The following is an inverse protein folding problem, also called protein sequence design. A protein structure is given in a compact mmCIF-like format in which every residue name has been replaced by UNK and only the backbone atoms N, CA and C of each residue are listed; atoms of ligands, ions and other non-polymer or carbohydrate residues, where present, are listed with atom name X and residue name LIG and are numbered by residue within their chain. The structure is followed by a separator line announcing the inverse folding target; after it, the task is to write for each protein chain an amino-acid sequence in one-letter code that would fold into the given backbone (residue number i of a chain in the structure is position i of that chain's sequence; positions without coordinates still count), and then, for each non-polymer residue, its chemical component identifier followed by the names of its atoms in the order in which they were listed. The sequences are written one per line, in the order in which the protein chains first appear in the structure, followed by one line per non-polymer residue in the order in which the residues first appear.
data_IF_906760099877
#
_entry.id   IF_906760099877
#
_cell.length_a   1.000
_cell.length_b   1.000
_cell.length_c   1.000
_cell.angle_alpha   90.00
_cell.angle_beta   90.00
_cell.angle_gamma   90.00
#
_symmetry.space_group_name_H-M   'P 1'
#
loop_
_entity.id
_entity.type
_entity.pdbx_description
1 polymer ?
#
# COMPACT_ATOMS: atom_id res chain seq x y z
N UNK A 1 9.59 -11.47 -30.79
CA UNK A 1 8.23 -11.06 -30.26
C UNK A 1 8.54 -11.34 -28.90
N UNK A 2 9.10 -9.80 -28.36
CA UNK A 2 8.94 -9.35 -26.94
C UNK A 2 7.97 -8.37 -26.88
N UNK A 3 6.55 -9.02 -26.90
CA UNK A 3 5.51 -7.63 -26.79
C UNK A 3 4.73 -7.30 -25.33
N UNK A 4 5.31 -8.02 -24.36
CA UNK A 4 4.64 -8.21 -23.42
C UNK A 4 5.21 -7.40 -21.99
N UNK A 5 6.33 -6.74 -22.36
CA UNK A 5 7.47 -5.85 -21.34
C UNK A 5 6.60 -4.50 -20.70
N UNK A 6 5.55 -4.49 -19.76
CA UNK A 6 4.88 -3.12 -19.63
C UNK A 6 6.39 -3.02 -18.64
N UNK A 7 6.11 -1.78 -18.72
CA UNK A 7 7.40 -0.79 -18.12
C UNK A 7 6.61 0.08 -16.80
N UNK A 8 6.37 0.08 -16.34
CA UNK A 8 5.68 1.23 -14.96
C UNK A 8 6.28 1.84 -14.17
N UNK A 9 6.02 3.77 -13.41
CA UNK A 9 6.70 4.01 -12.71
C UNK A 9 5.83 3.42 -11.33
N UNK A 10 6.76 3.39 -10.21
CA UNK A 10 6.50 3.03 -8.88
C UNK A 10 6.37 4.42 -7.88
N UNK A 11 5.01 4.45 -7.55
CA UNK A 11 4.75 5.84 -6.58
C UNK A 11 3.57 5.31 -5.30
N UNK A 12 3.96 6.09 -4.56
CA UNK A 12 3.65 5.48 -2.67
C UNK A 12 3.00 6.78 -2.89
N UNK A 13 1.72 6.59 -2.45
CA UNK A 13 0.54 7.62 -2.46
C UNK A 13 1.01 8.75 -0.95
N UNK A 14 1.77 8.39 -0.17
CA UNK A 14 2.28 8.83 0.89
C UNK A 14 3.51 10.35 0.69
N UNK A 15 4.62 9.67 -0.13
CA UNK A 15 5.46 9.58 -1.26
C UNK A 15 5.55 10.91 -1.94
N UNK A 16 4.26 11.00 -2.73
CA UNK A 16 4.19 12.01 -3.91
C UNK A 16 2.67 12.99 -4.16
N UNK A 17 1.75 12.14 -3.32
CA UNK A 17 0.19 13.09 -3.66
C UNK A 17 0.32 14.48 -3.17
N UNK A 18 0.92 14.24 -1.59
CA UNK A 18 0.65 15.36 -1.12
C UNK A 18 -1.01 15.63 -0.73
N UNK A 19 -1.29 17.20 -0.51
CA UNK A 19 -2.98 17.34 -0.24
C UNK A 19 -3.51 16.61 1.21
N UNK A 20 -2.23 16.81 1.95
CA UNK A 20 -2.44 15.71 3.35
C UNK A 20 -4.14 15.81 4.00
N UNK A 21 -4.02 17.45 4.30
CA UNK A 21 -5.66 18.04 4.53
C UNK A 21 -6.97 17.94 3.89
N UNK A 22 -6.78 17.74 2.99
CA UNK A 22 -7.63 18.12 1.41
C UNK A 22 -8.27 16.69 0.52
N UNK A 23 -9.70 17.09 1.00
CA UNK A 23 -10.15 16.23 0.25
C UNK A 23 -11.21 15.04 1.07
N UNK A 24 -11.17 15.75 2.44
CA UNK A 24 -11.29 15.36 3.44
C UNK A 24 -10.81 13.78 4.04
N UNK A 25 -9.28 13.78 3.56
CA UNK A 25 -8.50 12.83 4.12
C UNK A 25 -8.30 12.44 5.52
N UNK A 26 -7.96 11.49 5.87
CA UNK A 26 -7.91 11.71 7.39
C UNK A 26 -6.10 11.03 7.93
N UNK A 27 -5.32 11.73 8.52
CA UNK A 27 -4.32 11.34 9.10
C UNK A 27 -3.58 9.66 9.02
N UNK A 28 -2.82 8.83 8.34
CA UNK A 28 -1.97 7.89 8.47
C UNK A 28 -0.77 8.07 9.33
N UNK A 29 -0.33 6.91 9.65
CA UNK A 29 0.74 6.36 10.39
C UNK A 29 2.11 7.18 10.30
N UNK A 30 2.43 7.74 8.99
CA UNK A 30 3.67 8.38 8.11
C UNK A 30 3.12 10.07 8.52
N UNK A 31 1.92 10.51 8.64
CA UNK A 31 1.43 11.74 8.97
C UNK A 31 2.46 12.09 10.48
N UNK A 32 2.19 11.05 11.20
CA UNK A 32 2.17 11.57 12.63
C UNK A 32 3.85 10.91 13.11
N UNK A 33 4.31 10.40 11.91
CA UNK A 33 5.91 9.83 12.29
C UNK A 33 6.46 10.75 11.60
N UNK A 34 6.52 11.67 10.53
CA UNK A 34 7.11 12.50 9.79
C UNK A 34 7.32 13.52 10.33
N UNK A 35 6.22 13.90 11.01
CA UNK A 35 5.98 15.12 11.84
C UNK A 35 6.38 14.79 13.89
N UNK A 36 7.21 14.18 13.82
CA UNK A 36 7.68 13.42 15.12
C UNK A 36 9.70 14.04 15.25
N UNK A 37 9.96 15.21 15.97
CA UNK A 37 11.46 15.82 15.89
C UNK A 37 12.55 14.22 15.80
N UNK A 38 13.57 14.66 14.91
CA UNK A 38 14.53 13.53 14.38
C UNK A 38 14.14 12.33 13.60
N UNK A 39 12.55 11.70 13.30
CA UNK A 39 12.68 10.75 12.91
C UNK A 39 12.44 10.95 11.26
N UNK A 40 12.90 12.02 10.59
CA UNK A 40 13.01 12.54 9.21
C UNK A 40 14.46 12.71 9.49
N UNK A 41 15.77 12.86 8.34
CA UNK A 41 16.67 13.07 8.55
C UNK A 41 16.86 14.48 8.05
N UNK A 42 16.25 15.23 6.97
CA UNK A 42 16.24 16.93 6.70
C UNK A 42 14.75 17.29 7.43
N UNK A 43 13.96 16.88 8.17
CA UNK A 43 12.70 17.30 8.74
C UNK A 43 11.73 17.46 7.69
N UNK A 44 12.10 16.94 6.48
CA UNK A 44 10.56 17.19 5.87
C UNK A 44 9.88 16.16 6.05
N UNK A 45 8.46 16.20 5.30
CA UNK A 45 7.03 15.25 5.11
C UNK A 45 6.79 15.36 4.20
N UNK A 46 5.49 14.52 3.92
CA UNK A 46 4.76 14.11 2.72
C UNK A 46 3.66 15.16 2.64
N UNK A 47 3.75 16.28 3.18
CA UNK A 47 2.17 17.11 3.22
C UNK A 47 2.31 17.74 1.74
N UNK A 48 3.04 18.27 1.28
CA UNK A 48 2.80 18.25 -0.67
C UNK A 48 3.72 17.36 -0.96
N UNK A 49 4.56 16.65 -1.18
CA UNK A 49 5.51 16.02 -1.69
C UNK A 49 5.71 16.54 -2.76
N UNK A 50 5.28 15.95 -4.10
CA UNK A 50 5.65 16.37 -5.06
C UNK A 50 4.27 17.09 -5.95
N UNK A 51 2.97 16.98 -5.06
CA UNK A 51 2.00 17.48 -5.34
C UNK A 51 0.79 17.05 -6.39
N UNK A 52 1.31 15.67 -6.77
CA UNK A 52 0.42 14.96 -7.26
C UNK A 52 -0.75 14.35 -7.31
N UNK A 53 -1.95 15.30 -6.30
CA UNK A 53 -3.05 15.36 -5.75
C UNK A 53 -3.72 16.59 -6.69
N UNK A 54 -3.10 17.41 -6.91
CA UNK A 54 -3.11 18.23 -7.98
C UNK A 54 -2.95 18.45 -9.25
N UNK A 55 -1.37 17.61 -9.20
CA UNK A 55 -0.98 17.59 -10.73
C UNK A 55 -1.10 16.18 -11.45
N UNK A 56 -1.50 15.23 -11.02
CA UNK A 56 -1.99 13.96 -11.61
C UNK A 56 -2.33 13.82 -13.31
N UNK A 57 -2.89 14.75 -13.49
CA UNK A 57 -2.92 15.31 -15.31
C UNK A 57 -1.55 15.49 -16.20
N UNK A 58 -0.48 16.66 -15.42
CA UNK A 58 0.85 16.07 -15.86
C UNK A 58 1.35 15.32 -15.78
N UNK A 59 1.12 14.36 -14.82
CA UNK A 59 2.02 13.51 -14.62
C UNK A 59 1.77 12.14 -15.39
N UNK A 60 0.32 11.91 -15.50
CA UNK A 60 -0.21 11.18 -16.88
C UNK A 60 0.26 11.33 -18.38
N UNK A 61 0.22 12.67 -18.42
CA UNK A 61 0.71 13.34 -19.81
C UNK A 61 2.15 13.27 -19.97
N UNK A 62 3.01 13.08 -19.05
CA UNK A 62 4.31 12.93 -18.88
C UNK A 62 5.03 10.70 -19.08
N UNK A 63 3.84 10.41 -18.45
CA UNK A 63 3.89 9.03 -18.64
C UNK A 63 3.33 8.51 -20.23
N UNK A 64 3.13 8.81 -20.49
CA UNK A 64 1.99 8.70 -21.85
C UNK A 64 3.50 9.18 -22.45
N UNK A 65 3.62 10.81 -22.50
CA UNK A 65 4.68 11.20 -23.88
C UNK A 65 6.17 10.24 -23.68
N UNK A 66 6.34 10.01 -22.51
CA UNK A 66 7.61 8.70 -22.15
C UNK A 66 7.24 7.65 -23.09
N UNK A 67 6.22 6.77 -23.56
CA UNK A 67 5.88 5.52 -24.00
C UNK A 67 5.69 4.37 -22.97
N UNK A 68 5.20 5.35 -21.61
CA UNK A 68 4.84 3.65 -20.86
C UNK A 68 3.54 3.03 -20.89
N UNK A 69 3.48 2.39 -20.95
CA UNK A 69 1.87 1.21 -21.42
C UNK A 69 0.97 1.41 -19.97
N UNK A 70 2.18 1.50 -18.86
CA UNK A 70 1.76 1.02 -17.40
C UNK A 70 1.78 2.09 -16.41
N UNK A 71 0.90 2.22 -15.49
CA UNK A 71 1.29 3.10 -14.12
C UNK A 71 0.90 2.52 -13.18
N UNK A 72 2.04 2.61 -12.30
CA UNK A 72 1.76 1.69 -11.02
C UNK A 72 1.33 2.59 -9.43
N UNK A 73 0.00 2.62 -9.11
CA UNK A 73 -0.11 4.16 -8.16
C UNK A 73 -0.99 3.29 -6.66
N UNK A 74 -0.64 3.58 -5.83
CA UNK A 74 -1.34 3.66 -4.39
C UNK A 74 -2.69 4.56 -4.25
N UNK A 75 -3.93 3.63 -3.98
CA UNK A 75 -4.87 4.58 -3.03
C UNK A 75 -4.56 4.55 -1.49
N UNK A 76 -4.52 5.73 -1.04
CA UNK A 76 -4.78 6.20 0.01
C UNK A 76 -5.94 5.42 1.08
N UNK A 77 -5.44 4.39 1.96
CA UNK A 77 -6.51 4.03 3.13
C UNK A 77 -7.25 5.12 3.37
N UNK A 78 -6.07 5.98 4.32
CA UNK A 78 -6.71 6.89 4.90
C UNK A 78 -7.72 8.37 4.48
N UNK A 79 -7.95 8.12 3.36
CA UNK A 79 -8.45 9.32 2.42
C UNK A 79 -9.91 8.60 1.76
N UNK A 80 -9.74 7.42 1.77
CA UNK A 80 -11.29 6.52 0.82
C UNK A 80 -11.86 6.48 2.43
N UNK A 81 -11.18 6.29 3.83
CA UNK A 81 -11.89 6.19 4.96
C UNK A 81 -11.41 6.83 5.72
N UNK A 82 -11.59 8.07 6.01
CA UNK A 82 -10.81 8.85 7.10
C UNK A 82 -12.06 8.57 7.97
N UNK A 83 -11.04 8.85 9.46
CA UNK A 83 -12.25 8.57 10.87
C UNK A 83 -12.52 9.94 11.19
N UNK A 84 -13.20 10.71 10.70
CA UNK A 84 -13.97 11.42 11.88
C UNK A 84 -15.40 11.37 11.31
N UNK A 85 -16.09 11.11 12.34
CA UNK A 85 -17.78 11.40 12.24
C UNK A 85 -19.16 11.03 11.10
N UNK A 86 -18.32 10.21 10.01
CA UNK A 86 -19.55 9.67 9.38
C UNK A 86 -20.17 8.04 8.83
N UNK A 87 -20.80 8.24 7.71
CA UNK A 87 -21.48 6.72 7.99
C UNK A 87 -21.08 5.72 8.25
N UNK A 88 -21.33 4.77 9.47
CA UNK A 88 -20.84 3.70 10.53
C UNK A 88 -21.21 2.75 9.52
N UNK A 89 -19.71 2.06 8.83
CA UNK A 89 -19.81 0.22 8.54
C UNK A 89 -20.28 -0.38 9.97
N UNK A 90 -20.33 -1.39 9.85
CA UNK A 90 -20.73 -2.64 11.18
C UNK A 90 -19.74 -2.51 12.51
N UNK A 91 -18.67 -1.68 11.80
CA UNK A 91 -17.47 -1.72 11.93
C UNK A 91 -16.64 -0.14 12.30
N UNK A 92 -17.83 1.08 12.44
CA UNK A 92 -17.26 2.33 12.67
C UNK A 92 -16.52 3.10 11.66
N UNK A 93 -16.28 2.54 10.42
CA UNK A 93 -15.67 2.75 9.69
C UNK A 93 -16.43 4.41 8.70
N UNK A 94 -16.19 5.32 8.42
CA UNK A 94 -16.76 6.30 7.92
C UNK A 94 -16.17 6.35 6.42
N UNK A 95 -17.39 5.73 5.19
CA UNK A 95 -16.62 6.15 3.79
C UNK A 95 -16.81 8.11 3.49
N UNK A 96 -15.57 7.99 2.96
CA UNK A 96 -15.58 9.38 2.13
C UNK A 96 -16.51 9.77 0.81
N UNK A 97 -17.17 10.70 0.79
CA UNK A 97 -18.31 10.42 -0.40
C UNK A 97 -17.05 11.25 -1.01
N UNK A 98 -15.92 12.26 -1.40
CA UNK A 98 -15.35 13.21 -2.44
C UNK A 98 -13.75 12.56 -2.52
N UNK A 99 -13.72 11.14 -1.84
CA UNK A 99 -12.23 10.65 -2.31
C UNK A 99 -12.24 9.35 -3.59
N UNK A 100 -13.51 8.84 -3.69
CA UNK A 100 -13.74 8.17 -5.10
C UNK A 100 -13.97 9.07 -6.35
N UNK A 101 -13.95 10.37 -6.27
CA UNK A 101 -13.83 11.33 -7.17
C UNK A 101 -12.19 11.28 -7.76
N UNK A 102 -11.94 11.80 -7.07
CA UNK A 102 -10.15 11.83 -6.94
C UNK A 102 -9.52 10.91 -8.00
N UNK A 103 -9.95 10.02 -7.35
CA UNK A 103 -9.24 8.32 -7.69
C UNK A 103 -10.00 8.13 -8.88
N UNK A 104 -11.21 8.43 -9.07
CA UNK A 104 -11.86 7.91 -10.67
C UNK A 104 -11.34 9.25 -11.11
N UNK A 105 -10.91 10.18 -11.41
CA UNK A 105 -10.59 11.01 -12.29
C UNK A 105 -9.17 11.16 -12.61
N UNK A 106 -8.24 10.31 -11.87
CA UNK A 106 -6.80 9.98 -12.48
C UNK A 106 -7.06 8.83 -13.25
N UNK A 107 -8.00 7.48 -12.48
CA UNK A 107 -8.11 6.20 -13.79
C UNK A 107 -8.94 7.34 -14.76
N UNK A 108 -9.47 8.25 -15.26
CA UNK A 108 -10.30 8.25 -15.99
C UNK A 108 -9.54 9.07 -16.99
N UNK A 109 -8.34 9.65 -16.44
CA UNK A 109 -7.49 10.24 -17.48
C UNK A 109 -6.08 9.38 -18.05
N UNK A 110 -6.54 8.05 -17.26
CA UNK A 110 -5.34 7.58 -18.27
C UNK A 110 -5.88 6.66 -19.43
N UNK A 111 -7.05 7.20 -19.93
CA UNK A 111 -7.73 6.55 -21.17
C UNK A 111 -6.93 6.46 -22.44
N UNK A 112 -6.10 7.47 -22.56
CA UNK A 112 -5.19 7.37 -23.26
C UNK A 112 -3.81 5.95 -23.65
N UNK A 113 -4.01 4.52 -23.26
CA UNK A 113 -3.83 3.50 -23.53
C UNK A 113 -2.52 3.12 -22.51
N UNK A 114 -2.87 3.75 -21.38
CA UNK A 114 -2.08 3.56 -20.10
C UNK A 114 -2.67 2.38 -19.27
N UNK A 115 -2.41 1.28 -18.78
CA UNK A 115 -3.13 0.33 -17.82
C UNK A 115 -2.98 0.85 -16.57
N UNK A 116 -3.57 1.29 -15.57
CA UNK A 116 -3.43 1.26 -14.06
C UNK A 116 -2.80 -0.24 -13.33
N UNK A 117 -2.38 0.20 -12.50
CA UNK A 117 -1.86 -1.15 -11.69
C UNK A 117 -2.20 -0.20 -10.24
N UNK A 118 -3.20 -1.41 -9.38
CA UNK A 118 -3.53 -0.22 -8.14
C UNK A 118 -2.64 -1.36 -7.19
N UNK A 119 -2.12 -0.58 -5.92
CA UNK A 119 -1.75 -0.99 -4.90
C UNK A 119 -2.85 -0.91 -3.41
N UNK A 120 -3.00 -1.38 -2.93
CA UNK A 120 -4.40 -0.91 -2.00
C UNK A 120 -3.84 -0.74 -0.40
N UNK A 121 -2.36 -0.99 -0.20
CA UNK A 121 -1.95 -0.46 0.92
C UNK A 121 -0.55 -0.60 0.62
N UNK A 122 0.24 0.60 0.77
CA UNK A 122 1.73 1.13 0.63
C UNK A 122 2.22 1.86 1.95
N UNK A 123 2.27 1.03 3.14
CA UNK A 123 2.38 1.39 4.20
C UNK A 123 1.66 2.56 4.78
N UNK A 124 0.51 3.10 4.62
CA UNK A 124 -0.49 4.10 4.80
C UNK A 124 -1.50 3.64 5.57
N UNK A 125 -0.85 2.80 6.60
CA UNK A 125 -2.15 2.86 8.00
C UNK A 125 -2.98 4.07 8.18
N UNK A 126 -3.92 3.54 8.19
CA UNK A 126 -5.32 5.33 9.17
C UNK A 126 -4.34 5.34 10.68
N UNK A 127 -4.24 6.25 10.94
CA UNK A 127 -4.01 6.89 12.64
C UNK A 127 -4.56 6.44 13.10
N UNK A 128 -5.52 6.33 12.90
CA UNK A 128 -7.04 5.86 14.21
C UNK A 128 -6.98 4.76 14.89
N UNK A 129 -6.50 3.75 13.05
CA UNK A 129 -6.93 2.41 13.45
C UNK A 129 -5.28 2.03 14.23
N UNK A 130 -4.18 2.69 14.22
CA UNK A 130 -2.93 2.32 14.67
C UNK A 130 -3.02 2.71 16.30
N UNK A 131 -3.95 3.94 16.18
CA UNK A 131 -4.28 4.47 18.11
C UNK A 131 -5.19 3.85 19.06
N UNK A 132 -6.15 3.36 17.79
CA UNK A 132 -7.61 2.08 18.87
C UNK A 132 -7.30 0.93 19.29
N UNK A 133 -6.78 0.33 18.13
CA UNK A 133 -6.53 -0.59 18.43
C UNK A 133 -5.49 -1.79 18.22
N UNK A 134 -4.02 -0.76 17.81
CA UNK A 134 -2.65 -1.31 17.56
C UNK A 134 -2.45 -1.54 15.96
N UNK A 135 -2.97 -1.16 14.98
CA UNK A 135 -2.84 -1.45 13.68
C UNK A 135 -2.89 -3.02 13.22
N UNK A 136 -1.56 -2.96 12.50
CA UNK A 136 -1.16 -4.81 11.99
C UNK A 136 -0.90 -5.84 13.31
N UNK A 137 -0.59 -5.00 14.53
CA UNK A 137 -0.36 -5.78 15.84
C UNK A 137 -1.80 -6.46 16.00
N UNK A 138 -3.02 -6.18 15.74
CA UNK A 138 -4.12 -6.31 16.11
C UNK A 138 -4.87 -7.67 14.89
N UNK A 139 -5.21 -8.27 15.47
CA UNK A 139 -6.22 -9.25 14.00
C UNK A 139 -7.67 -8.90 13.72
N UNK A 140 -8.33 -7.53 14.40
CA UNK A 140 -9.21 -6.71 13.54
C UNK A 140 -8.90 -6.41 12.39
N UNK A 141 -7.58 -6.29 12.02
CA UNK A 141 -7.38 -5.35 10.91
C UNK A 141 -7.49 -5.81 9.63
N UNK A 142 -7.50 -7.17 9.89
CA UNK A 142 -7.98 -8.23 9.09
C UNK A 142 -9.14 -7.76 8.41
N UNK A 143 -10.31 -7.36 9.02
CA UNK A 143 -11.40 -7.23 8.74
C UNK A 143 -11.86 -5.69 8.30
N UNK A 144 -10.91 -4.33 8.64
CA UNK A 144 -10.55 -3.27 8.54
C UNK A 144 -10.35 -3.65 7.15
N UNK A 145 -9.04 -4.11 7.21
CA UNK A 145 -8.21 -4.09 5.42
C UNK A 145 -9.30 -4.67 4.26
N UNK A 146 -10.58 -5.63 4.74
CA UNK A 146 -11.01 -6.45 3.85
C UNK A 146 -12.39 -5.67 3.43
N UNK A 147 -13.04 -4.87 4.08
CA UNK A 147 -14.23 -3.69 4.35
C UNK A 147 -13.46 -2.55 2.99
N UNK A 148 -12.22 -2.17 3.52
CA UNK A 148 -11.40 -1.41 2.21
C UNK A 148 -11.55 -1.79 1.54
N UNK A 149 -10.73 -3.16 1.29
CA UNK A 149 -10.77 -3.64 -0.54
C UNK A 149 -11.76 -4.09 -1.06
N UNK A 150 -13.02 -4.31 -0.40
CA UNK A 150 -14.28 -4.53 -0.66
C UNK A 150 -14.53 -2.84 -1.54
N UNK A 151 -14.49 -2.11 -0.91
CA UNK A 151 -14.79 -0.47 -1.05
C UNK A 151 -13.99 -0.06 -2.93
N UNK A 152 -12.68 -0.50 -2.51
CA UNK A 152 -11.72 -0.13 -3.64
C UNK A 152 -12.49 -1.16 -5.01
N UNK A 153 -12.36 -2.42 -4.88
CA UNK A 153 -12.85 -3.08 -5.72
C UNK A 153 -14.67 -2.90 -6.35
N UNK A 154 -15.44 -2.70 -5.51
CA UNK A 154 -16.54 -2.11 -5.86
C UNK A 154 -16.64 -0.83 -7.04
N UNK A 155 -15.61 0.20 -6.36
CA UNK A 155 -15.89 1.32 -7.03
C UNK A 155 -14.60 1.57 -7.94
N UNK A 156 -13.84 0.92 -8.07
CA UNK A 156 -13.14 1.06 -9.39
C UNK A 156 -12.22 -0.11 -10.22
N UNK A 157 -13.11 -1.46 -9.76
CA UNK A 157 -12.66 -2.52 -10.43
C UNK A 157 -13.25 -2.92 -11.83
N UNK A 158 -14.49 -1.85 -12.18
CA UNK A 158 -15.05 -1.56 -13.81
C UNK A 158 -13.94 -1.05 -14.89
N UNK A 159 -12.71 -0.43 -14.27
CA UNK A 159 -11.77 0.12 -15.34
C UNK A 159 -9.97 -0.56 -14.63
N UNK A 160 -10.23 -1.20 -13.26
CA UNK A 160 -8.53 -1.92 -12.60
C UNK A 160 -8.81 -3.43 -12.94
N UNK A 161 -8.02 -3.66 -13.85
CA UNK A 161 -7.72 -5.01 -14.14
C UNK A 161 -6.56 -5.67 -13.26
N UNK A 162 -5.70 -4.90 -12.46
CA UNK A 162 -4.62 -5.52 -11.84
C UNK A 162 -4.30 -4.23 -10.79
N UNK A 163 -4.60 -5.38 -9.49
CA UNK A 163 -4.41 -5.11 -8.10
C UNK A 163 -3.36 -5.88 -7.91
N UNK A 164 -2.97 -4.96 -6.38
CA UNK A 164 -1.87 -5.66 -5.55
C UNK A 164 -2.53 -4.92 -4.26
N UNK A 165 -2.71 -6.29 -3.11
CA UNK A 165 -2.72 -5.97 -2.29
C UNK A 165 -2.47 -4.94 -0.78
N UNK A 166 -1.06 -5.32 -0.42
CA UNK A 166 0.09 -4.89 0.14
C UNK A 166 1.63 -5.07 -0.55
N UNK A 167 2.06 -3.85 -0.51
CA UNK A 167 3.75 -3.79 -0.73
C UNK A 167 4.44 -3.80 0.44
N UNK A 168 5.46 -4.65 -0.05
CA UNK A 168 6.36 -5.22 0.36
C UNK A 168 5.81 -4.94 2.12
N UNK A 169 5.41 -6.28 2.35
CA UNK A 169 5.15 -6.97 3.68
C UNK A 169 6.32 -6.62 5.33
N UNK A 170 6.96 -6.96 4.43
CA UNK A 170 8.35 -7.63 4.92
C UNK A 170 9.09 -6.03 5.49
N UNK A 171 9.16 -5.30 4.62
CA UNK A 171 9.36 -3.66 5.26
C UNK A 171 8.63 -3.43 6.14
N UNK A 172 7.05 -3.55 6.65
CA UNK A 172 5.95 -2.68 7.18
C UNK A 172 6.50 -3.43 8.61
N UNK A 173 6.65 -5.04 8.14
CA UNK A 173 7.02 -5.79 9.70
C UNK A 173 7.93 -5.45 10.37
N UNK A 174 9.26 -5.29 9.29
CA UNK A 174 10.56 -5.32 10.25
C UNK A 174 11.15 -3.31 10.47
N UNK A 175 10.72 -2.60 9.35
CA UNK A 175 10.95 -1.74 9.95
C UNK A 175 9.88 -0.74 10.70
N UNK A 176 8.81 -1.21 10.64
CA UNK A 176 7.48 -0.56 11.34
C UNK A 176 7.90 -0.67 12.93
N UNK A 177 8.26 -2.66 13.31
CA UNK A 177 7.91 -3.50 14.65
C UNK A 177 9.11 -3.87 15.10
N UNK A 178 10.62 -3.78 14.06
CA UNK A 178 12.14 -4.69 14.50
C UNK A 178 12.35 -3.32 14.40
N UNK A 179 13.27 -2.92 13.49
CA UNK A 179 14.25 -1.57 13.29
C UNK A 179 13.57 0.03 13.69
N UNK A 180 12.11 0.28 13.89
CA UNK A 180 11.68 1.28 14.10
C UNK A 180 12.56 2.29 13.26
N UNK A 181 12.69 2.09 12.11
CA UNK A 181 12.80 3.32 10.82
C UNK A 181 11.99 4.22 10.28
N UNK A 182 10.88 2.89 9.96
CA UNK A 182 9.19 3.39 9.37
C UNK A 182 8.73 3.64 10.41
N UNK A 183 7.31 3.86 10.16
CA UNK A 183 6.38 4.65 10.93
C UNK A 183 5.83 2.90 11.34
N UNK A 184 4.84 2.52 12.21
CA UNK A 184 4.69 3.30 13.68
C UNK A 184 5.86 3.79 14.32
N UNK A 185 7.34 2.98 13.75
CA UNK A 185 8.31 3.51 14.62
C UNK A 185 8.62 2.69 16.05
N UNK A 186 8.48 1.42 16.06
CA UNK A 186 8.07 0.25 17.69
C UNK A 186 9.32 -0.34 17.46
N UNK A 187 9.58 -0.32 19.02
CA UNK A 187 10.77 -1.29 19.17
C UNK A 187 10.58 -2.23 20.46
N UNK A 188 9.07 -2.17 21.26
CA UNK A 188 9.30 -2.41 22.46
C UNK A 188 9.29 -3.78 22.74
N UNK A 189 8.96 -5.01 21.59
CA UNK A 189 9.21 -5.87 21.65
C UNK A 189 9.52 -6.87 20.12
N UNK A 190 10.76 -6.11 19.18
CA UNK A 190 11.18 -6.44 18.54
C UNK A 190 11.16 -7.96 17.71
N UNK A 191 11.24 -8.76 18.63
CA UNK A 191 11.34 -10.56 18.15
C UNK A 191 9.98 -11.06 18.69
N UNK A 192 8.90 -10.46 18.51
CA UNK A 192 7.46 -11.25 18.57
C UNK A 192 6.52 -9.82 17.35
N UNK A 193 6.47 -8.90 17.75
CA UNK A 193 5.85 -7.91 16.59
C UNK A 193 5.99 -7.81 15.18
N UNK A 194 7.15 -7.85 14.30
CA UNK A 194 7.47 -8.12 12.82
C UNK A 194 6.65 -9.78 12.40
N UNK A 195 6.60 -10.50 13.05
CA UNK A 195 5.83 -11.77 12.72
C UNK A 195 4.55 -11.61 13.44
N UNK A 196 4.39 -11.21 13.89
CA UNK A 196 2.39 -10.63 14.36
C UNK A 196 2.12 -10.06 13.44
N UNK A 197 2.47 -8.62 13.46
CA UNK A 197 2.24 -7.91 12.02
C UNK A 197 2.55 -8.54 10.40
N UNK A 198 3.42 -9.51 10.02
CA UNK A 198 3.49 -10.05 9.03
C UNK A 198 2.27 -11.08 8.67
N UNK A 199 1.62 -11.96 10.04
CA UNK A 199 0.88 -12.45 10.21
C UNK A 199 -0.41 -12.35 9.55
N UNK A 200 -0.46 -11.01 10.48
CA UNK A 200 -2.14 -10.73 9.83
C UNK A 200 -2.15 -9.66 8.70
N UNK A 201 -0.96 -9.38 7.88
CA UNK A 201 -0.62 -8.70 6.82
C UNK A 201 -0.83 -10.12 5.84
N UNK A 202 -0.64 -11.61 6.20
CA UNK A 202 -0.92 -12.12 4.91
C UNK A 202 -2.45 -12.54 5.38
N UNK A 203 -2.72 -12.28 6.22
CA UNK A 203 -4.75 -13.12 6.18
C UNK A 203 -5.43 -11.91 5.77
N UNK A 204 -5.13 -10.72 6.10
CA UNK A 204 -5.64 -9.65 5.31
C UNK A 204 -5.32 -9.57 3.91
N UNK A 205 -4.57 -10.34 3.10
CA UNK A 205 -4.25 -10.50 1.57
C UNK A 205 -5.17 -11.60 1.67
N UNK A 206 -5.48 -12.65 2.06
CA UNK A 206 -5.84 -13.73 1.93
C UNK A 206 -7.44 -13.20 2.07
N UNK A 207 -7.93 -12.49 3.04
CA UNK A 207 -8.91 -12.20 2.88
C UNK A 207 -9.81 -11.36 1.96
N UNK A 208 -8.52 -10.27 1.35
CA UNK A 208 -8.85 -8.95 -0.27
C UNK A 208 -9.02 -10.52 -0.98
N UNK A 209 -8.21 -11.11 -1.05
CA UNK A 209 -8.45 -12.03 -2.65
C UNK A 209 -9.63 -13.06 -2.69
N UNK A 210 -10.09 -13.39 -1.67
CA UNK A 210 -11.21 -14.07 -1.25
C UNK A 210 -12.39 -13.23 -1.51
N UNK A 211 -12.25 -12.19 -0.97
CA UNK A 211 -13.92 -10.89 -1.53
C UNK A 211 -13.69 -11.08 -3.13
N UNK A 212 -12.30 -10.25 -3.65
CA UNK A 212 -12.49 -10.59 -5.14
C UNK A 212 -12.60 -11.45 -6.10
N UNK A 213 -12.28 -12.85 -5.70
CA UNK A 213 -12.42 -13.95 -6.59
C UNK A 213 -14.02 -14.58 -6.41
N UNK A 214 -14.35 -14.23 -5.17
CA UNK A 214 -16.07 -14.42 -4.66
C UNK A 214 -17.07 -13.66 -5.29
N UNK A 215 -16.72 -12.00 -5.46
CA UNK A 215 -18.25 -10.77 -5.53
C UNK A 215 -17.62 -10.11 -6.88
N UNK A 216 -16.32 -10.35 -7.39
CA UNK A 216 -15.65 -9.31 -8.47
C UNK A 216 -15.07 -10.08 -9.64
N UNK A 217 -14.12 -11.19 -9.61
CA UNK A 217 -13.79 -11.60 -10.70
C UNK A 217 -14.68 -12.01 -11.89
N UNK A 218 -16.01 -12.76 -11.85
CA UNK A 218 -16.45 -12.62 -12.79
C UNK A 218 -17.36 -11.85 -13.41
N UNK A 219 -17.73 -10.62 -13.23
CA UNK A 219 -17.88 -9.48 -13.96
C UNK A 219 -16.77 -8.28 -14.04
N UNK A 220 -15.88 -8.70 -13.57
CA UNK A 220 -14.53 -7.34 -13.31
C UNK A 220 -13.95 -8.25 -14.41
N UNK A 221 -13.44 -9.39 -14.58
CA UNK A 221 -12.31 -10.14 -14.97
C UNK A 221 -10.91 -9.76 -14.26
N UNK A 222 -10.36 -9.06 -13.97
CA UNK A 222 -8.96 -8.81 -13.58
C UNK A 222 -8.36 -9.46 -12.44
N UNK A 223 -7.05 -9.60 -12.04
CA UNK A 223 -6.30 -10.12 -11.30
C UNK A 223 -5.80 -9.28 -9.94
N UNK A 224 -5.37 -9.85 -8.91
CA UNK A 224 -5.04 -9.68 -7.65
C UNK A 224 -3.97 -10.49 -7.24
N UNK A 225 -2.90 -9.77 -6.40
CA UNK A 225 -1.73 -10.26 -6.18
C UNK A 225 -1.04 -9.31 -4.73
N UNK A 226 0.61 -9.80 -4.91
CA UNK A 226 0.98 -8.81 -3.15
C UNK A 226 2.07 -8.89 -4.01
N UNK A 227 3.04 -7.60 -3.51
CA UNK A 227 4.18 -6.95 -3.93
C UNK A 227 5.07 -7.09 -3.46
N UNK A 228 6.03 -8.48 -3.11
CA UNK A 228 7.29 -8.68 -1.99
C UNK A 228 8.71 -7.62 -2.02
N UNK A 229 9.35 -7.34 -2.14
CA UNK A 229 10.75 -6.69 -2.19
C UNK A 229 11.98 -8.77 -2.16
N UNK A 230 12.75 -8.45 -2.78
CA UNK A 230 13.87 -9.28 -3.42
C UNK A 230 14.73 -8.45 -3.36
N UNK A 231 15.46 -8.88 -1.99
CA UNK A 231 17.35 -8.83 -2.53
C UNK A 231 17.57 -10.34 -2.70
N UNK A 232 18.39 -9.87 -3.60
CA UNK A 232 19.66 -11.46 -4.35
C UNK A 232 20.61 -11.97 -2.73
N UNK A 233 20.30 -12.89 -2.53
CA UNK A 233 21.53 -13.46 -1.36
C UNK A 233 22.74 -14.59 -1.81
N UNK A 234 23.68 -14.06 -2.31
CA UNK A 234 24.62 -15.02 -2.92
C UNK A 234 25.51 -15.06 -2.13
N UNK A 235 25.77 -16.76 -2.08
CA UNK A 235 26.79 -17.23 -1.20
C UNK A 235 28.21 -16.59 -1.33
N UNK A 236 29.06 -16.31 0.26
CA UNK A 236 30.24 -15.57 0.32
C UNK A 236 31.08 -16.69 -0.43
N UNK A 237 31.32 -18.04 -0.45
CA UNK A 237 31.92 -18.91 -0.81
C UNK A 237 31.32 -20.50 -1.37
N UNK A 238 32.22 -21.35 -1.69
CA UNK A 238 31.57 -22.65 -2.11
C UNK A 238 31.19 -23.29 -0.76
N UNK A 239 31.76 -22.88 0.14
CA UNK A 239 31.31 -24.00 1.43
C UNK A 239 29.93 -23.84 1.68
N UNK A 240 29.46 -25.24 2.44
CA UNK A 240 28.00 -25.69 2.60
C UNK A 240 27.05 -24.20 3.42
N UNK A 241 28.11 -23.68 4.43
CA UNK A 241 27.95 -22.96 5.37
C UNK A 241 27.35 -21.59 4.57
N UNK A 242 28.09 -20.98 4.30
CA UNK A 242 27.86 -19.59 3.46
C UNK A 242 26.68 -20.14 2.27
N UNK A 243 26.75 -21.44 1.71
CA UNK A 243 25.78 -21.70 0.91
C UNK A 243 24.31 -22.00 1.47
N UNK A 244 24.15 -22.51 2.86
CA UNK A 244 23.07 -22.53 3.80
C UNK A 244 22.98 -21.26 4.46
N UNK A 245 23.53 -19.94 4.68
CA UNK A 245 23.30 -18.79 5.15
C UNK A 245 22.49 -17.77 3.73
N UNK A 246 23.10 -18.09 2.94
CA UNK A 246 22.16 -17.40 1.45
C UNK A 246 20.95 -17.84 1.33
N UNK A 247 20.74 -18.96 1.44
CA UNK A 247 19.34 -19.82 1.18
C UNK A 247 19.07 -19.03 2.68
N UNK A 248 19.10 -19.10 3.90
CA UNK A 248 17.75 -18.65 5.21
C UNK A 248 18.23 -17.43 4.98
N UNK A 249 18.82 -16.79 4.10
CA UNK A 249 18.65 -15.15 3.79
C UNK A 249 17.54 -14.67 2.97
N UNK A 250 17.27 -16.06 2.22
CA UNK A 250 16.02 -15.92 1.51
C UNK A 250 15.02 -16.27 1.64
N UNK A 251 14.79 -17.33 2.47
CA UNK A 251 13.93 -17.81 3.12
C UNK A 251 12.96 -16.71 4.41
N UNK A 252 14.00 -15.57 4.81
CA UNK A 252 13.58 -14.85 5.85
C UNK A 252 13.29 -13.53 5.08
N UNK A 253 13.89 -13.59 3.53
CA UNK A 253 13.65 -12.38 3.08
C UNK A 253 11.65 -12.28 1.71
N UNK A 254 11.82 -13.86 0.69
CA UNK A 254 11.29 -13.83 0.27
C UNK A 254 10.14 -14.70 0.77
N UNK A 255 10.59 -15.93 1.44
CA UNK A 255 9.71 -16.99 1.93
C UNK A 255 8.83 -16.82 2.73
N UNK A 256 8.73 -15.71 4.16
CA UNK A 256 8.24 -15.64 4.81
C UNK A 256 6.94 -14.93 4.58
#
# INVERSE_FOLDING_TARGET
MISDLAFSGLELSFGIEGGCKEGGRGPSIWDAFSHTDGKILDKSNGDVAVDHYHRYMEDIDLIAKLGFEAYRFSISWSRIFPVEGGLVTPYGMTRNPESPCLVQNALFSMFDGIQPYVTLYHWDLPLHLHETMGGWLNRQIIEYFAVYADACFANFGDRVKNWMTINEPLQTAVNGYDTAIFAPGRHENAHIEPYLAAHHQILAHAAAVSIYQNKYKENQGGQVGIVVDCEWAEANSDKIEDKSAAARRLDFQIGW
#
